data_IF_931676884832
#
_entry.id   IF_931676884832
#
_cell.length_a   1.000
_cell.length_b   1.000
_cell.length_c   1.000
_cell.angle_alpha   90.00
_cell.angle_beta   90.00
_cell.angle_gamma   90.00
#
_symmetry.space_group_name_H-M   'P 1'
#
loop_
_entity.id
_entity.type
_entity.pdbx_description
1 polymer ?
#
# COMPACT_ATOMS: atom_id res chain seq x y z
N UNK A 1 -9.19 -21.03 -4.45
CA UNK A 1 -9.28 -19.82 -4.26
C UNK A 1 -9.22 -19.47 -2.23
N UNK A 2 -7.72 -19.39 -1.97
CA UNK A 2 -7.79 -18.56 -0.44
C UNK A 2 -8.15 -17.26 -0.59
N UNK A 3 -8.71 -16.51 0.22
CA UNK A 3 -8.64 -15.20 0.91
C UNK A 3 -8.47 -15.42 2.60
N UNK A 4 -7.17 -14.95 2.31
CA UNK A 4 -6.66 -13.74 4.14
C UNK A 4 -6.75 -12.58 4.35
N UNK A 5 -7.54 -11.75 4.98
CA UNK A 5 -7.37 -10.61 5.70
C UNK A 5 -6.46 -10.96 6.56
N UNK A 6 -5.36 -9.75 6.61
CA UNK A 6 -4.66 -9.67 7.94
C UNK A 6 -3.95 -8.22 8.38
N UNK A 7 -4.42 -7.84 9.88
CA UNK A 7 -3.63 -6.79 10.19
C UNK A 7 -2.17 -6.56 9.76
N UNK A 8 -1.55 -5.25 9.59
CA UNK A 8 -0.56 -4.97 9.11
C UNK A 8 0.42 -4.53 10.39
N UNK A 9 2.16 -5.27 9.77
CA UNK A 9 2.93 -4.76 11.11
C UNK A 9 3.79 -3.84 10.52
N UNK A 10 4.74 -3.17 11.59
CA UNK A 10 5.85 -2.35 10.96
C UNK A 10 7.22 -2.90 10.33
N UNK A 11 6.95 -4.73 9.89
CA UNK A 11 7.52 -5.56 8.86
C UNK A 11 6.72 -5.43 7.36
N UNK A 12 5.74 -4.71 7.21
CA UNK A 12 5.06 -4.41 6.10
C UNK A 12 4.90 -2.74 5.42
N UNK A 13 5.80 -2.21 5.99
CA UNK A 13 5.91 -1.15 5.94
C UNK A 13 6.15 -0.49 4.42
N UNK A 14 7.43 -1.32 3.75
CA UNK A 14 7.68 -1.79 2.63
C UNK A 14 6.77 -2.01 1.40
N UNK A 15 5.69 -3.24 1.57
CA UNK A 15 5.17 -3.23 1.18
C UNK A 15 3.83 -2.52 1.03
N UNK A 16 3.92 -2.02 2.10
CA UNK A 16 2.12 -1.01 2.19
C UNK A 16 2.93 0.14 1.74
N UNK A 17 3.87 0.75 1.34
CA UNK A 17 4.51 1.57 0.03
C UNK A 17 4.48 1.37 -1.03
N UNK A 18 4.75 -0.05 -1.57
CA UNK A 18 4.66 -0.23 -2.79
C UNK A 18 3.27 -0.24 -3.33
N UNK A 19 2.21 -0.94 -2.81
CA UNK A 19 1.28 -1.19 -3.09
C UNK A 19 0.27 0.60 -2.74
N UNK A 20 0.33 1.03 -2.37
CA UNK A 20 -0.18 2.16 -2.04
C UNK A 20 0.06 3.23 -2.83
N UNK A 21 1.78 3.57 -3.36
CA UNK A 21 2.35 4.33 -4.53
C UNK A 21 1.25 3.75 -6.01
N UNK A 22 1.52 2.53 -5.99
CA UNK A 22 1.03 1.91 -6.95
C UNK A 22 -0.60 2.32 -7.57
N UNK A 23 -1.40 2.04 -6.55
CA UNK A 23 -2.55 2.18 -6.85
C UNK A 23 -3.14 3.34 -6.76
N UNK A 24 -2.27 4.74 -6.15
CA UNK A 24 -3.08 5.70 -5.88
C UNK A 24 -2.28 6.40 -7.42
N UNK A 25 -1.32 6.46 -7.60
CA UNK A 25 -0.13 6.52 -9.09
C UNK A 25 -1.67 6.25 -10.17
N UNK A 26 -1.83 4.80 -10.58
CA UNK A 26 -3.13 4.25 -10.79
C UNK A 26 -4.33 5.21 -11.54
N UNK A 27 -4.91 5.71 -10.36
CA UNK A 27 -6.37 6.39 -10.24
C UNK A 27 -6.02 7.29 -10.19
N UNK A 28 -4.90 8.39 -9.78
CA UNK A 28 -5.23 9.78 -9.91
C UNK A 28 -3.74 10.57 -11.46
N UNK A 29 -3.46 9.28 -11.78
CA UNK A 29 -2.20 9.59 -12.96
C UNK A 29 -2.94 10.39 -13.83
N UNK A 30 -3.67 10.29 -14.42
CA UNK A 30 -4.67 11.31 -15.53
C UNK A 30 -5.09 12.37 -14.94
N UNK A 31 -5.08 12.48 -13.87
CA UNK A 31 -5.48 14.06 -13.22
C UNK A 31 -4.60 14.73 -12.82
N UNK A 32 -3.32 14.22 -12.88
CA UNK A 32 -2.23 15.62 -12.19
C UNK A 32 -0.90 15.29 -12.84
N UNK A 33 -0.28 16.37 -12.86
CA UNK A 33 0.90 16.42 -13.65
C UNK A 33 1.97 15.44 -12.87
N UNK A 34 3.29 15.08 -13.22
CA UNK A 34 3.96 13.86 -12.78
C UNK A 34 4.37 14.70 -12.10
N UNK A 35 4.89 15.98 -11.73
CA UNK A 35 5.32 16.21 -10.44
C UNK A 35 4.86 16.47 -9.59
N UNK A 36 3.15 16.75 -9.75
CA UNK A 36 2.20 16.65 -8.56
C UNK A 36 2.34 15.58 -7.63
N UNK A 37 2.00 14.39 -9.08
CA UNK A 37 2.30 12.99 -8.33
C UNK A 37 3.75 13.00 -7.67
N UNK A 38 4.72 12.75 -8.09
CA UNK A 38 5.72 12.24 -7.33
C UNK A 38 5.65 13.32 -5.94
N UNK A 39 5.69 14.66 -5.90
CA UNK A 39 5.83 15.26 -4.84
C UNK A 39 4.53 14.55 -3.73
N UNK A 40 3.46 14.28 -4.30
CA UNK A 40 2.65 13.73 -3.19
C UNK A 40 2.98 12.46 -2.75
N UNK A 41 3.21 11.39 -3.65
CA UNK A 41 3.71 10.01 -3.28
C UNK A 41 4.96 10.08 -2.42
N UNK A 42 5.73 10.95 -2.55
CA UNK A 42 6.94 11.21 -1.75
C UNK A 42 6.70 11.86 -0.18
N UNK A 43 6.01 12.39 -0.36
CA UNK A 43 5.33 13.07 0.96
C UNK A 43 4.14 12.36 2.11
N UNK A 44 3.63 11.44 1.40
CA UNK A 44 2.40 11.01 1.88
C UNK A 44 2.95 9.45 1.73
N UNK A 45 3.82 8.54 1.30
CA UNK A 45 4.23 7.31 1.49
C UNK A 45 5.26 7.16 1.10
N UNK A 46 6.10 7.68 1.86
CA UNK A 46 7.51 7.87 2.76
C UNK A 46 7.20 6.82 3.37
N UNK A 47 8.22 5.82 4.06
CA UNK A 47 8.45 4.70 4.70
C UNK A 47 8.14 5.45 6.44
N UNK A 48 9.17 6.98 6.74
CA UNK A 48 9.06 7.43 8.18
C UNK A 48 7.46 7.86 8.35
N UNK A 49 6.65 8.26 7.51
CA UNK A 49 5.46 8.37 7.66
C UNK A 49 4.31 7.68 7.44
N UNK A 50 4.75 6.30 6.86
CA UNK A 50 3.78 4.97 7.07
C UNK A 50 4.23 4.38 8.62
N UNK A 51 5.55 4.22 8.78
CA UNK A 51 5.86 3.47 10.37
C UNK A 51 5.09 4.45 11.03
N UNK A 52 5.37 5.53 11.14
CA UNK A 52 4.10 6.00 12.24
C UNK A 52 2.78 5.93 11.68
N UNK A 53 2.62 5.57 10.74
CA UNK A 53 0.64 5.68 10.82
C UNK A 53 0.11 4.11 11.18
N UNK A 54 1.50 3.35 11.03
CA UNK A 54 1.68 1.72 11.33
C UNK A 54 1.80 2.21 12.72
N UNK A 55 2.58 2.63 13.90
CA UNK A 55 2.57 2.36 15.47
C UNK A 55 1.67 3.56 15.83
N UNK A 56 0.47 3.97 15.01
CA UNK A 56 -0.77 5.02 15.63
C UNK A 56 -1.55 3.68 15.79
N UNK A 57 -1.53 4.43 17.22
CA UNK A 57 -2.97 3.19 18.78
C UNK A 57 -4.17 3.18 17.62
N UNK A 58 -4.78 4.35 17.29
CA UNK A 58 -6.16 4.80 16.66
C UNK A 58 -5.93 4.30 15.07
N UNK A 59 -4.76 4.00 14.30
CA UNK A 59 -4.96 3.72 12.90
C UNK A 59 -4.66 2.25 13.26
N UNK A 60 -5.44 1.73 11.88
CA UNK A 60 -5.40 0.27 11.72
C UNK A 60 -4.98 -0.06 10.14
N UNK A 61 -4.03 -0.65 9.38
CA UNK A 61 -4.11 -0.93 8.45
C UNK A 61 -3.84 -2.86 8.24
N UNK A 62 -5.06 -3.14 6.87
CA UNK A 62 -5.14 -4.56 6.68
C UNK A 62 -4.87 -4.88 5.00
N UNK A 63 -4.27 -6.05 4.97
CA UNK A 63 -3.70 -6.53 3.45
C UNK A 63 -4.96 -7.69 3.50
N UNK A 64 -5.46 -7.75 2.24
CA UNK A 64 -6.41 -8.67 1.59
C UNK A 64 -5.00 -9.28 0.47
N UNK A 65 -4.93 -10.97 0.92
CA UNK A 65 -4.90 -11.20 0.07
C UNK A 65 -5.33 -12.63 -0.80
N UNK A 66 -5.62 -12.81 -1.78
CA UNK A 66 -5.50 -13.32 -2.32
C UNK A 66 -4.51 -14.46 -3.27
N UNK A 67 -4.53 -15.98 -2.60
CA UNK A 67 -3.60 -17.18 -3.46
C UNK A 67 -4.62 -17.70 -4.38
N UNK A 68 -3.95 -17.60 -5.69
CA UNK A 68 -4.61 -18.82 -6.91
C UNK A 68 -3.87 -20.08 -6.39
N UNK A 69 -4.67 -21.27 -6.42
CA UNK A 69 -3.72 -22.71 -6.78
C UNK A 69 -3.69 -22.76 -8.39
N UNK A 70 -2.76 -23.09 -8.56
CA UNK A 70 -2.48 -23.29 -9.91
C UNK A 70 -2.68 -24.62 -10.07
N UNK A 71 -4.09 -24.90 -11.11
CA UNK A 71 -3.85 -26.50 -11.23
C UNK A 71 -2.86 -26.97 -12.40
N UNK A 72 -1.79 -27.22 -12.45
CA UNK A 72 -0.94 -27.96 -13.31
C UNK A 72 -1.83 -29.09 -13.37
N UNK A 73 -2.36 -29.20 -14.92
CA UNK A 73 -2.79 -30.56 -14.80
C UNK A 73 -2.08 -30.51 -16.67
#
# INVERSE_FOLDING_TARGET
MKIKIRKCTLADSLLLQEISCEIFSQTFKHQNSVENMSAYLEKAFNLKQLEKELATLSSQFFLFILTMKSLVI
#
